data_IF_496684118136
#
_entry.id   IF_496684118136
#
_cell.length_a   1.000
_cell.length_b   1.000
_cell.length_c   1.000
_cell.angle_alpha   90.00
_cell.angle_beta   90.00
_cell.angle_gamma   90.00
#
_symmetry.space_group_name_H-M   'P 1'
#
loop_
_entity.id
_entity.type
_entity.pdbx_description
1 polymer ?
#
# COMPACT_ATOMS: atom_id res chain seq x y z
N UNK A 1 21.09 33.09 -11.96
CA UNK A 1 19.96 32.45 -12.60
C UNK A 1 18.88 32.35 -12.03
N UNK A 2 17.45 32.24 -12.92
CA UNK A 2 16.08 32.46 -12.24
C UNK A 2 15.58 31.04 -12.00
N UNK A 3 14.85 31.05 -11.25
CA UNK A 3 14.84 29.35 -10.40
C UNK A 3 13.77 28.96 -11.39
N UNK A 4 13.14 29.60 -11.89
CA UNK A 4 12.20 28.86 -12.68
C UNK A 4 11.57 29.69 -13.91
N UNK A 5 11.15 29.16 -15.09
CA UNK A 5 10.62 30.44 -16.32
C UNK A 5 9.11 31.49 -15.50
N UNK A 6 8.58 30.93 -14.88
CA UNK A 6 7.33 31.21 -14.49
C UNK A 6 7.61 31.73 -12.87
N UNK A 7 8.87 32.68 -12.05
CA UNK A 7 9.16 32.96 -10.99
C UNK A 7 8.26 33.58 -9.91
N UNK A 8 7.88 34.75 -10.48
CA UNK A 8 6.55 35.07 -10.08
C UNK A 8 5.24 34.69 -9.83
N UNK A 9 4.73 33.46 -10.64
CA UNK A 9 3.67 32.76 -10.11
C UNK A 9 4.03 31.60 -9.24
N UNK A 10 5.44 30.89 -9.28
CA UNK A 10 5.94 30.06 -8.57
C UNK A 10 6.26 30.42 -7.24
N UNK A 11 6.80 31.70 -6.57
CA UNK A 11 7.18 32.73 -5.67
C UNK A 11 5.79 32.73 -4.93
N UNK A 12 4.72 33.59 -6.04
CA UNK A 12 3.00 33.74 -5.20
C UNK A 12 2.01 32.46 -4.98
N UNK A 13 2.08 31.27 -5.78
CA UNK A 13 1.52 30.64 -5.49
C UNK A 13 1.71 29.03 -5.52
N UNK A 14 2.79 28.86 -5.62
CA UNK A 14 3.30 27.29 -5.64
C UNK A 14 3.26 26.46 -3.98
N UNK A 15 3.57 27.01 -2.68
CA UNK A 15 3.32 27.17 -1.70
C UNK A 15 1.35 26.75 -1.87
N UNK A 16 0.74 27.45 -1.84
CA UNK A 16 -0.49 27.52 -1.96
C UNK A 16 -1.64 26.13 -2.34
N UNK A 17 -0.61 25.65 -3.76
CA UNK A 17 -1.05 25.18 -4.65
C UNK A 17 -0.77 23.09 -4.08
N UNK A 18 0.59 23.24 -3.48
CA UNK A 18 0.86 22.17 -3.17
C UNK A 18 0.06 21.81 -2.14
N UNK A 19 -0.33 22.93 -0.93
CA UNK A 19 -1.08 22.71 -0.02
C UNK A 19 -2.51 22.43 -0.17
N UNK A 20 -3.31 22.55 -1.45
CA UNK A 20 -4.51 22.65 -1.76
C UNK A 20 -4.72 21.58 -2.25
N UNK A 21 -3.32 20.67 -2.73
CA UNK A 21 -3.48 19.17 -3.53
C UNK A 21 -3.23 18.29 -2.06
N UNK A 22 -2.70 18.62 -1.51
CA UNK A 22 -2.31 17.88 -0.52
C UNK A 22 -3.44 17.55 0.72
N UNK A 23 -4.61 18.56 0.74
CA UNK A 23 -5.76 18.87 1.43
C UNK A 23 -6.99 18.06 0.19
N UNK A 24 -6.71 18.04 -0.97
CA UNK A 24 -7.97 17.26 -2.00
C UNK A 24 -7.41 15.93 -1.28
N UNK A 25 -6.03 15.74 -1.49
CA UNK A 25 -5.78 14.14 -1.28
C UNK A 25 -5.90 13.52 0.41
N UNK A 26 -5.88 14.13 1.25
CA UNK A 26 -5.94 13.64 2.36
C UNK A 26 -6.85 14.02 3.48
N UNK A 27 -7.26 15.24 2.80
CA UNK A 27 -8.40 16.04 3.68
C UNK A 27 -9.86 15.07 4.02
N UNK A 28 -10.26 15.43 5.14
CA UNK A 28 -11.52 14.50 5.61
C UNK A 28 -12.63 14.06 4.31
N UNK A 29 -12.91 14.63 3.82
CA UNK A 29 -13.48 13.95 2.06
C UNK A 29 -12.95 13.27 1.25
N UNK A 30 -11.34 12.97 1.65
CA UNK A 30 -10.84 12.07 0.69
C UNK A 30 -11.61 10.59 0.75
N UNK A 31 -12.50 10.05 0.26
CA UNK A 31 -11.98 8.77 0.26
C UNK A 31 -10.76 8.27 -0.08
N UNK A 32 -10.03 7.85 1.01
CA UNK A 32 -8.01 7.58 0.60
C UNK A 32 -8.48 6.23 -0.41
N UNK A 33 -8.14 5.95 -1.62
CA UNK A 33 -8.02 4.61 -1.53
C UNK A 33 -7.02 3.75 -2.45
N UNK A 34 -6.09 3.88 -1.08
CA UNK A 34 -4.63 3.67 -0.96
C UNK A 34 -4.80 3.12 0.63
N UNK A 35 -4.51 1.45 0.63
CA UNK A 35 -4.51 0.77 2.32
C UNK A 35 -3.48 1.24 2.49
N UNK A 36 -1.65 1.62 2.12
CA UNK A 36 -1.04 2.24 3.04
C UNK A 36 -1.26 3.14 4.13
N UNK A 37 -2.40 4.63 3.33
CA UNK A 37 -2.47 5.56 4.20
C UNK A 37 -3.08 5.15 5.51
N UNK A 38 -3.65 4.09 5.50
CA UNK A 38 -4.98 3.46 7.06
C UNK A 38 -3.97 2.28 7.44
N UNK A 39 -3.44 1.65 7.04
CA UNK A 39 -2.64 0.56 7.54
C UNK A 39 -1.24 0.73 7.95
N UNK A 40 -0.68 1.73 7.71
CA UNK A 40 0.66 2.37 7.78
C UNK A 40 0.50 3.63 8.85
N UNK A 41 1.43 3.26 9.86
CA UNK A 41 1.96 4.83 10.56
C UNK A 41 3.24 5.09 10.28
N UNK A 42 3.81 6.81 10.21
CA UNK A 42 4.23 7.39 9.62
C UNK A 42 5.58 7.07 10.81
N UNK A 43 6.58 6.80 10.19
CA UNK A 43 7.74 6.96 11.47
C UNK A 43 8.82 7.25 10.71
N UNK A 44 9.52 8.09 11.14
CA UNK A 44 10.97 9.05 10.68
C UNK A 44 12.39 8.64 11.04
N UNK A 45 13.38 8.39 10.31
CA UNK A 45 14.58 7.51 10.38
C UNK A 45 15.73 8.64 9.85
N UNK A 46 15.96 8.63 11.28
CA UNK A 46 17.31 9.92 11.08
C UNK A 46 18.92 9.36 10.15
N UNK A 47 18.72 8.14 10.11
CA UNK A 47 20.26 7.12 9.55
C UNK A 47 19.69 6.66 8.12
N UNK A 48 18.32 6.68 7.91
CA UNK A 48 18.22 5.95 6.47
C UNK A 48 17.83 4.84 6.67
N UNK A 49 17.88 4.28 7.78
CA UNK A 49 17.80 2.87 8.03
C UNK A 49 16.52 2.00 8.54
N UNK A 50 15.93 1.16 8.13
CA UNK A 50 14.68 0.33 7.84
C UNK A 50 15.00 -0.58 8.96
N UNK A 51 14.46 -1.07 10.27
CA UNK A 51 14.55 -2.01 11.22
C UNK A 51 12.71 -2.87 10.88
N UNK A 52 12.74 -3.80 10.47
CA UNK A 52 11.32 -5.02 10.99
C UNK A 52 11.44 -5.38 12.62
N UNK A 53 11.09 -5.77 13.73
CA UNK A 53 10.88 -5.58 14.74
C UNK A 53 9.96 -7.12 14.98
N UNK A 54 10.05 -7.77 14.85
CA UNK A 54 8.57 -9.21 15.15
C UNK A 54 8.61 -9.08 16.77
N UNK A 55 7.49 -8.10 16.76
CA UNK A 55 7.14 -8.48 18.24
C UNK A 55 5.85 -9.61 18.81
N UNK A 56 6.35 -10.42 18.73
CA UNK A 56 5.36 -11.65 18.93
C UNK A 56 4.05 -11.20 20.18
N UNK A 57 3.45 -10.99 19.42
CA UNK A 57 1.90 -10.55 20.41
C UNK A 57 1.34 -11.57 21.10
N UNK A 58 2.03 -12.87 21.20
CA UNK A 58 1.92 -13.53 22.17
C UNK A 58 1.83 -13.53 23.64
N UNK A 59 0.96 -13.07 24.56
CA UNK A 59 1.14 -12.87 26.05
C UNK A 59 1.47 -14.36 26.50
N UNK A 60 2.98 -15.02 27.15
CA UNK A 60 2.93 -15.80 28.16
C UNK A 60 2.20 -15.48 29.10
N UNK A 61 1.09 -16.30 29.77
CA UNK A 61 0.65 -16.31 31.06
C UNK A 61 1.69 -16.31 32.21
N UNK A 62 1.20 -15.29 33.56
CA UNK A 62 2.01 -15.59 34.53
C UNK A 62 1.83 -16.78 35.79
N UNK A 63 2.81 -17.25 35.82
CA UNK A 63 2.39 -18.50 36.61
C UNK A 63 2.01 -18.30 37.86
N UNK A 64 1.35 -18.99 38.67
CA UNK A 64 0.67 -18.76 40.35
C UNK A 64 2.06 -19.27 41.27
N UNK A 65 2.20 -19.01 41.43
CA UNK A 65 3.40 -18.84 42.76
C UNK A 65 2.60 -18.78 44.38
N UNK A 66 3.48 -19.34 45.18
CA UNK A 66 3.38 -19.38 46.43
C UNK A 66 4.09 -18.08 46.96
N UNK A 67 3.56 -17.57 48.41
CA UNK A 67 3.89 -16.44 49.08
C UNK A 67 5.64 -16.02 49.12
N UNK A 68 6.42 -16.93 49.55
CA UNK A 68 7.66 -17.71 49.51
C UNK A 68 8.44 -18.11 48.54
N UNK A 69 8.28 -18.34 46.95
CA UNK A 69 8.48 -18.44 46.22
C UNK A 69 9.22 -17.79 45.37
N UNK A 70 10.39 -17.87 44.62
CA UNK A 70 11.37 -16.78 43.78
C UNK A 70 10.02 -17.01 42.34
N UNK A 71 9.75 -16.14 42.15
CA UNK A 71 9.24 -15.63 40.60
C UNK A 71 9.93 -16.98 39.79
N UNK A 72 9.34 -17.27 38.42
CA UNK A 72 9.90 -18.06 37.68
C UNK A 72 10.62 -17.01 36.16
N UNK A 73 11.52 -17.70 35.98
CA UNK A 73 12.12 -16.78 34.60
C UNK A 73 11.11 -17.53 33.17
N UNK A 74 10.71 -16.43 32.92
CA UNK A 74 10.44 -16.69 31.10
C UNK A 74 11.01 -16.26 30.19
N UNK A 75 11.40 -17.13 29.15
CA UNK A 75 12.55 -16.68 27.84
C UNK A 75 11.62 -15.89 27.51
N UNK A 76 12.48 -14.72 26.88
CA UNK A 76 11.95 -13.78 25.84
C UNK A 76 11.59 -14.47 24.19
N UNK A 77 10.54 -14.62 23.64
CA UNK A 77 10.36 -15.12 22.19
C UNK A 77 11.95 -14.23 21.38
N UNK A 78 12.15 -14.93 20.86
CA UNK A 78 13.21 -14.80 19.78
C UNK A 78 12.76 -13.40 18.86
N UNK A 79 13.48 -12.50 18.45
CA UNK A 79 13.26 -11.49 17.66
C UNK A 79 13.86 -11.81 16.47
N UNK A 80 12.79 -12.13 15.60
CA UNK A 80 13.18 -11.73 14.45
C UNK A 80 13.67 -10.35 13.84
N UNK A 81 14.64 -10.16 12.88
CA UNK A 81 14.95 -8.76 12.49
C UNK A 81 15.33 -8.78 11.25
N UNK A 82 14.48 -7.62 9.97
CA UNK A 82 14.94 -7.92 8.56
C UNK A 82 15.20 -6.34 9.33
N UNK A 83 16.25 -5.82 8.18
CA UNK A 83 16.54 -4.53 8.47
C UNK A 83 17.09 -4.26 7.06
N UNK A 84 17.62 -2.99 6.75
CA UNK A 84 17.96 -2.29 5.03
C UNK A 84 17.74 -1.27 4.98
N UNK A 85 18.25 -0.20 4.23
CA UNK A 85 18.22 1.25 3.37
C UNK A 85 16.89 1.38 3.31
N UNK A 86 16.59 3.00 3.40
CA UNK A 86 15.50 3.53 2.96
C UNK A 86 15.72 3.68 1.30
N UNK A 87 14.73 3.74 0.44
CA UNK A 87 14.90 3.70 -0.95
C UNK A 87 14.22 4.91 -1.22
N UNK A 88 15.07 5.95 -2.44
CA UNK A 88 14.84 6.86 -2.77
C UNK A 88 13.71 6.65 -4.02
N UNK A 89 12.16 7.08 -3.87
CA UNK A 89 11.26 7.44 -5.08
C UNK A 89 11.36 8.44 -5.43
N UNK A 90 10.92 8.80 -6.81
CA UNK A 90 11.30 10.25 -7.46
C UNK A 90 10.67 10.04 -8.42
N UNK A 91 9.89 11.38 -9.56
CA UNK A 91 9.64 11.11 -10.63
C UNK A 91 9.98 12.29 -11.27
N UNK A 92 10.06 12.97 -12.54
CA UNK A 92 10.15 14.33 -13.22
C UNK A 92 9.22 14.12 -14.12
N UNK A 93 8.69 15.08 -14.42
CA UNK A 93 7.77 15.61 -15.45
C UNK A 93 8.31 16.91 -16.28
N UNK A 94 8.46 17.41 -17.42
CA UNK A 94 8.54 18.30 -18.03
C UNK A 94 8.05 18.88 -18.46
N UNK A 95 8.09 20.66 -18.99
CA UNK A 95 6.75 20.80 -19.98
C UNK A 95 8.35 21.35 -21.24
N UNK A 96 7.67 21.13 -22.22
CA UNK A 96 8.63 21.36 -23.23
C UNK A 96 8.99 22.85 -24.00
N UNK A 97 9.21 23.37 -24.41
CA UNK A 97 8.86 24.39 -25.86
C UNK A 97 7.75 24.69 -25.80
N UNK A 98 7.17 24.08 -26.66
CA UNK A 98 5.46 24.22 -27.59
C UNK A 98 5.01 24.56 -25.96
N UNK A 99 4.51 23.84 -24.86
CA UNK A 99 3.63 24.52 -23.01
C UNK A 99 4.04 25.50 -23.10
N UNK A 100 5.27 25.78 -22.79
CA UNK A 100 5.76 27.10 -22.47
C UNK A 100 5.57 28.37 -22.94
N UNK A 101 5.54 27.94 -24.43
CA UNK A 101 5.29 28.72 -25.73
C UNK A 101 3.62 29.02 -25.31
N UNK A 102 2.57 28.04 -25.17
CA UNK A 102 1.40 28.29 -25.10
C UNK A 102 0.95 29.36 -23.93
N UNK A 103 1.74 28.90 -22.58
CA UNK A 103 1.60 29.45 -21.53
C UNK A 103 1.25 31.22 -21.93
N UNK A 104 2.81 31.31 -22.52
CA UNK A 104 2.85 32.92 -22.74
C UNK A 104 2.08 33.53 -24.09
N UNK A 105 1.83 32.69 -24.44
CA UNK A 105 1.01 33.36 -25.64
C UNK A 105 -0.91 33.21 -25.16
N UNK A 106 -1.25 32.46 -23.46
CA UNK A 106 -2.58 32.84 -22.98
C UNK A 106 -2.55 33.87 -21.81
N UNK A 107 -0.75 34.32 -21.39
CA UNK A 107 -1.12 35.54 -20.69
C UNK A 107 -1.06 36.56 -21.47
N UNK A 108 0.20 36.55 -22.88
CA UNK A 108 -0.66 37.81 -23.92
C UNK A 108 -2.06 37.92 -24.16
N UNK A 109 -2.87 37.20 -24.13
CA UNK A 109 -4.21 37.31 -24.83
C UNK A 109 -5.35 37.23 -23.33
N UNK A 110 -4.74 37.87 -22.19
CA UNK A 110 -5.01 37.82 -20.85
C UNK A 110 -5.75 37.25 -20.02
N UNK A 111 -5.43 35.86 -20.41
CA UNK A 111 -5.96 34.65 -19.59
C UNK A 111 -5.45 35.47 -17.73
N UNK A 112 -6.41 35.33 -16.61
CA UNK A 112 -6.67 35.48 -15.64
C UNK A 112 -5.52 34.74 -14.73
N UNK A 113 -4.89 35.32 -13.83
CA UNK A 113 -3.63 34.73 -13.22
C UNK A 113 -3.95 33.33 -12.65
N UNK A 114 -5.01 32.96 -12.19
CA UNK A 114 -5.70 31.51 -12.05
C UNK A 114 -5.50 30.92 -12.93
N UNK A 115 -5.77 31.11 -14.01
CA UNK A 115 -6.02 29.66 -15.56
C UNK A 115 -4.37 29.57 -15.76
N UNK A 116 -3.72 30.68 -15.51
CA UNK A 116 -1.72 30.53 -16.27
C UNK A 116 -1.06 29.79 -15.08
N UNK A 117 -1.75 29.98 -13.66
CA UNK A 117 -1.15 29.56 -12.42
C UNK A 117 -1.72 27.76 -12.50
N UNK A 118 -3.00 27.57 -13.07
CA UNK A 118 -3.36 26.56 -13.28
C UNK A 118 -2.99 25.37 -14.11
N UNK A 119 -2.13 25.75 -15.24
CA UNK A 119 -1.51 25.12 -15.90
C UNK A 119 0.30 25.11 -16.17
N UNK A 120 0.42 26.25 -15.35
CA UNK A 120 1.55 26.24 -14.42
C UNK A 120 2.55 25.15 -13.88
N UNK A 121 1.32 24.34 -12.99
CA UNK A 121 1.26 24.23 -11.86
C UNK A 121 0.37 22.84 -11.95
N UNK A 122 -0.14 22.16 -13.03
CA UNK A 122 -0.92 21.36 -13.34
C UNK A 122 -0.56 19.85 -13.14
N UNK A 123 1.48 19.77 -13.31
CA UNK A 123 2.03 18.35 -12.87
C UNK A 123 2.23 18.15 -11.66
N UNK A 124 1.97 19.29 -10.66
CA UNK A 124 2.00 18.98 -9.34
C UNK A 124 1.19 17.55 -8.81
N UNK A 125 0.37 17.96 -9.23
CA UNK A 125 -0.95 16.81 -8.40
C UNK A 125 -0.36 15.58 -8.56
N UNK A 126 -0.19 15.48 -10.19
CA UNK A 126 0.49 14.11 -11.06
C UNK A 126 1.51 13.43 -9.94
N UNK A 127 2.63 14.16 -10.16
CA UNK A 127 4.06 13.58 -9.28
C UNK A 127 3.76 13.45 -7.83
N UNK A 128 2.98 14.12 -7.03
CA UNK A 128 2.61 14.03 -5.84
C UNK A 128 1.92 12.38 -5.59
N UNK A 129 0.94 11.89 -6.72
CA UNK A 129 -0.04 11.12 -6.48
C UNK A 129 1.09 9.89 -7.13
N UNK A 130 2.08 10.16 -8.41
CA UNK A 130 2.59 9.20 -8.37
C UNK A 130 4.00 8.38 -7.17
N UNK A 131 4.38 9.48 -6.21
CA UNK A 131 5.01 9.12 -5.31
C UNK A 131 4.01 8.26 -4.25
N UNK A 132 2.41 8.56 -4.26
CA UNK A 132 1.92 7.76 -3.38
C UNK A 132 1.20 6.15 -4.12
N UNK A 133 1.30 6.17 -5.33
CA UNK A 133 0.86 4.96 -6.41
C UNK A 133 2.18 4.02 -6.17
N UNK A 134 3.83 4.68 -6.23
CA UNK A 134 4.69 3.49 -5.72
C UNK A 134 4.18 3.00 -4.66
N UNK A 135 4.12 4.18 -3.36
CA UNK A 135 4.21 3.44 -1.61
C UNK A 135 3.26 2.11 -1.66
N UNK A 136 2.07 2.62 -2.84
CA UNK A 136 0.87 1.67 -2.44
C UNK A 136 1.02 0.24 -3.14
N UNK A 137 1.76 0.59 -4.75
CA UNK A 137 2.21 -1.04 -5.29
C UNK A 137 3.39 -1.79 -4.02
N UNK A 138 4.31 -0.91 -3.36
CA UNK A 138 5.57 -1.74 -2.80
C UNK A 138 4.66 -2.17 -1.74
N UNK A 139 3.63 -1.29 -0.91
CA UNK A 139 2.64 -2.38 0.33
C UNK A 139 1.94 -2.93 -0.30
N UNK A 140 1.18 -3.02 -1.21
CA UNK A 140 0.38 -4.13 -1.44
C UNK A 140 1.09 -5.46 -1.71
N UNK A 141 2.44 -5.60 -2.39
CA UNK A 141 3.13 -6.67 -2.15
C UNK A 141 3.80 -7.41 -1.24
N UNK A 142 4.12 -6.25 -0.31
CA UNK A 142 4.92 -6.33 0.81
C UNK A 142 3.74 -7.22 1.63
N UNK A 143 2.37 -6.53 2.04
CA UNK A 143 1.28 -7.33 2.93
C UNK A 143 1.03 -8.69 1.94
N UNK A 144 0.82 -8.57 0.78
CA UNK A 144 0.39 -9.77 0.10
C UNK A 144 1.77 -11.38 0.17
N UNK A 145 2.79 -10.83 0.16
CA UNK A 145 3.94 -12.08 -0.13
C UNK A 145 4.87 -11.87 0.89
N UNK A 146 4.48 -11.16 2.17
CA UNK A 146 5.80 -10.62 2.80
C UNK A 146 7.04 -9.92 2.38
N UNK A 147 7.14 -9.74 1.28
CA UNK A 147 8.39 -8.86 0.61
C UNK A 147 7.55 -7.96 -0.47
N UNK A 148 9.06 -7.09 -0.22
CA UNK A 148 8.82 -5.42 -1.16
C UNK A 148 9.87 -5.98 -2.32
N UNK A 149 9.04 -6.03 -3.53
CA UNK A 149 10.40 -6.06 -4.96
C UNK A 149 9.66 -5.11 -5.47
N UNK A 150 10.80 -4.57 -5.80
CA UNK A 150 11.05 -3.37 -7.24
C UNK A 150 11.64 -3.82 -7.80
N UNK A 151 11.74 -4.64 -9.51
CA UNK A 151 12.57 -4.89 -10.31
C UNK A 151 13.20 -3.64 -11.28
N UNK A 152 14.46 -4.87 -11.83
CA UNK A 152 15.25 -3.31 -12.59
C UNK A 152 14.12 -3.07 -14.22
N UNK A 153 13.73 -4.24 -13.95
CA UNK A 153 12.54 -4.36 -15.18
C UNK A 153 11.34 -3.34 -15.24
N UNK A 154 11.12 -3.29 -14.10
CA UNK A 154 9.74 -2.17 -13.82
C UNK A 154 10.61 -0.57 -13.15
N UNK A 155 11.66 -0.82 -12.95
CA UNK A 155 12.33 0.88 -12.55
C UNK A 155 13.45 1.45 -13.65
N UNK A 156 13.74 2.28 -13.40
CA UNK A 156 14.72 3.04 -14.33
C UNK A 156 15.70 3.57 -12.50
N UNK A 157 17.23 3.07 -12.57
CA UNK A 157 17.17 2.46 -11.26
C UNK A 157 17.79 1.66 -10.44
N UNK A 158 18.19 1.23 -9.11
CA UNK A 158 18.12 0.41 -8.50
C UNK A 158 17.31 -0.18 -8.31
N UNK A 159 17.14 -1.52 -8.29
CA UNK A 159 15.56 -1.91 -7.94
C UNK A 159 15.75 -2.14 -6.11
N UNK A 160 14.74 -2.73 -5.55
CA UNK A 160 14.07 -2.65 -4.49
C UNK A 160 14.11 -4.07 -3.84
N UNK A 161 14.77 -4.82 -2.58
CA UNK A 161 14.38 -5.78 -2.23
C UNK A 161 14.24 -5.99 -0.83
N UNK A 162 13.38 -5.89 -0.23
CA UNK A 162 13.05 -5.71 0.96
C UNK A 162 11.87 -7.25 1.55
N UNK A 163 12.81 -8.40 2.74
CA UNK A 163 11.98 -9.27 2.88
C UNK A 163 11.83 -9.14 4.66
N UNK A 164 10.25 -9.01 4.99
CA UNK A 164 9.90 -9.25 6.28
C UNK A 164 9.56 -10.18 7.34
N UNK A 165 10.17 -11.58 6.44
CA UNK A 165 10.27 -12.29 7.30
C UNK A 165 9.02 -13.29 7.58
N UNK A 166 7.56 -13.62 7.35
CA UNK A 166 6.61 -14.39 7.07
C UNK A 166 7.29 -15.85 6.70
N UNK A 167 6.20 -15.89 8.09
CA UNK A 167 6.51 -17.59 8.54
C UNK A 167 6.28 -18.68 7.60
N UNK A 168 7.03 -18.90 7.22
CA UNK A 168 6.70 -20.68 6.39
C UNK A 168 5.09 -21.58 7.15
N UNK A 169 5.10 -21.54 8.18
CA UNK A 169 4.46 -22.22 9.10
C UNK A 169 3.21 -21.92 9.35
N UNK A 170 3.00 -20.17 8.66
CA UNK A 170 2.06 -19.28 8.91
C UNK A 170 0.85 -19.18 7.72
N UNK A 171 1.95 -20.17 6.69
CA UNK A 171 0.80 -20.20 5.45
C UNK A 171 0.31 -21.52 5.32
N UNK A 172 -1.19 -21.36 4.91
CA UNK A 172 -1.73 -22.47 4.54
C UNK A 172 -2.38 -22.92 3.23
N UNK A 173 -2.40 -24.07 2.76
CA UNK A 173 -2.69 -24.11 1.13
C UNK A 173 -3.96 -24.61 1.07
N UNK A 174 -4.79 -24.19 0.27
CA UNK A 174 -6.40 -24.37 -0.27
C UNK A 174 -6.49 -26.11 -0.38
N UNK A 175 -7.45 -26.54 -0.19
CA UNK A 175 -7.85 -27.96 -0.01
C UNK A 175 -7.40 -28.60 -1.89
N UNK A 176 -8.45 -27.61 -2.45
CA UNK A 176 -8.38 -27.22 -3.66
C UNK A 176 -8.29 -26.25 -4.44
N UNK A 177 -8.22 -25.77 -5.59
CA UNK A 177 -8.19 -24.41 -6.53
C UNK A 177 -9.27 -23.92 -6.16
N UNK A 178 -9.17 -22.60 -5.87
CA UNK A 178 -10.38 -21.95 -5.74
C UNK A 178 -11.11 -21.72 -7.07
N UNK A 179 -10.57 -21.49 -8.02
CA UNK A 179 -10.49 -21.36 -9.38
C UNK A 179 -11.79 -22.81 -10.00
N UNK A 180 -11.27 -23.84 -9.38
CA UNK A 180 -12.52 -24.76 -9.60
C UNK A 180 -13.59 -24.82 -8.94
N UNK A 181 -14.72 -24.09 -9.09
CA UNK A 181 -15.91 -23.85 -8.76
C UNK A 181 -16.47 -24.88 -7.65
N UNK A 182 -16.47 -25.95 -8.43
CA UNK A 182 -17.48 -27.48 -7.85
C UNK A 182 -16.70 -28.24 -6.40
N UNK A 183 -15.00 -28.27 -7.09
CA UNK A 183 -14.52 -28.75 -6.09
C UNK A 183 -13.94 -27.83 -5.09
N UNK A 184 -13.74 -26.57 -5.21
CA UNK A 184 -13.21 -25.65 -4.16
C UNK A 184 -14.37 -25.14 -3.22
N UNK A 185 -13.60 -25.35 -1.40
CA UNK A 185 -13.78 -25.33 -0.59
C UNK A 185 -13.36 -24.30 -0.16
N UNK A 186 -13.88 -23.23 -0.03
CA UNK A 186 -13.22 -21.57 0.68
C UNK A 186 -13.08 -21.34 1.64
N UNK A 187 -14.53 -21.58 1.98
CA UNK A 187 -14.97 -21.38 3.60
C UNK A 187 -14.28 -22.42 4.62
N UNK A 188 -14.41 -23.61 4.15
CA UNK A 188 -13.80 -24.76 5.25
C UNK A 188 -11.86 -23.99 5.27
N UNK A 189 -11.38 -23.76 3.80
CA UNK A 189 -9.82 -23.30 4.17
C UNK A 189 -9.81 -22.19 4.77
N UNK A 190 -10.68 -20.78 4.72
CA UNK A 190 -10.41 -20.06 5.59
C UNK A 190 -10.57 -20.52 6.98
N UNK A 191 -11.86 -21.05 7.80
CA UNK A 191 -11.91 -22.11 8.73
C UNK A 191 -10.06 -23.12 9.42
N UNK A 192 -9.71 -23.26 7.78
CA UNK A 192 -8.50 -23.71 8.75
C UNK A 192 -7.30 -22.93 8.79
N UNK A 193 -7.61 -21.60 8.32
CA UNK A 193 -6.55 -20.18 8.23
C UNK A 193 -6.55 -19.56 9.62
N UNK A 194 -8.01 -19.61 10.26
CA UNK A 194 -8.05 -19.48 12.22
C UNK A 194 -7.91 -20.00 12.94
N UNK A 195 -7.63 -21.67 12.22
CA UNK A 195 -7.78 -22.49 13.52
C UNK A 195 -5.86 -22.62 13.36
N UNK A 196 -5.22 -22.46 11.85
CA UNK A 196 -4.03 -22.46 12.26
C UNK A 196 -3.15 -20.78 13.21
N UNK A 197 -4.30 -19.36 13.04
CA UNK A 197 -4.05 -18.96 13.74
C UNK A 197 -4.32 -19.07 15.47
N UNK A 198 -5.25 -19.33 15.43
CA UNK A 198 -5.87 -19.86 17.15
C UNK A 198 -5.19 -20.54 17.99
N UNK A 199 -4.51 -21.88 16.99
CA UNK A 199 -3.36 -22.40 17.55
C UNK A 199 -2.21 -22.01 17.92
N UNK A 200 -1.63 -20.92 17.59
CA UNK A 200 -0.65 -20.02 18.00
C UNK A 200 -1.16 -18.46 19.09
N UNK A 201 -2.49 -18.56 19.58
CA UNK A 201 -2.76 -17.82 20.31
C UNK A 201 -3.23 -16.38 19.91
N UNK A 202 -3.41 -16.69 18.13
CA UNK A 202 -3.86 -15.37 17.45
C UNK A 202 -4.78 -15.45 16.78
N UNK A 203 -5.46 -13.76 17.43
CA UNK A 203 -6.67 -14.17 16.30
C UNK A 203 -6.81 -12.92 15.44
N UNK A 204 -7.50 -13.16 14.37
CA UNK A 204 -7.14 -12.56 12.93
C UNK A 204 -8.19 -11.39 13.64
N UNK A 205 -8.13 -10.22 12.85
CA UNK A 205 -9.48 -9.14 12.97
C UNK A 205 -9.42 -8.76 11.79
N UNK A 206 -8.31 -8.58 10.79
CA UNK A 206 -8.77 -8.01 9.51
C UNK A 206 -8.02 -9.41 9.06
N UNK A 207 -9.15 -9.36 7.46
CA UNK A 207 -8.43 -10.34 6.11
C UNK A 207 -8.75 -9.80 4.91
N UNK A 208 -7.54 -9.66 4.26
CA UNK A 208 -7.44 -8.74 2.95
C UNK A 208 -7.37 -10.60 1.59
N UNK A 209 -8.23 -9.79 0.59
CA UNK A 209 -7.76 -10.87 -0.65
C UNK A 209 -8.44 -10.00 -1.83
N UNK A 210 -7.59 -10.46 -2.41
CA UNK A 210 -8.18 -9.94 -3.86
C UNK A 210 -9.66 -10.26 -4.40
N UNK A 211 -10.00 -8.94 -5.45
CA UNK A 211 -11.43 -8.90 -6.00
C UNK A 211 -11.25 -10.50 -6.93
N UNK A 212 -10.29 -10.78 -7.64
CA UNK A 212 -10.54 -12.03 -8.73
C UNK A 212 -10.81 -13.39 -7.63
N UNK A 213 -10.44 -13.77 -6.44
CA UNK A 213 -10.61 -14.52 -5.43
C UNK A 213 -11.41 -14.50 -4.57
N UNK A 214 -11.96 -13.63 -4.07
CA UNK A 214 -13.34 -13.25 -3.60
C UNK A 214 -14.49 -13.81 -4.36
N UNK A 215 -14.42 -13.27 -5.73
CA UNK A 215 -15.74 -13.96 -6.70
C UNK A 215 -15.03 -15.05 -6.83
N UNK A 216 -14.31 -16.02 -6.94
CA UNK A 216 -14.13 -17.36 -6.87
C UNK A 216 -14.64 -17.73 -5.52
N UNK A 217 -14.47 -17.10 -4.73
CA UNK A 217 -15.27 -17.40 -3.36
C UNK A 217 -16.57 -17.72 -3.47
N UNK A 218 -17.44 -16.43 -3.59
CA UNK A 218 -18.71 -16.59 -4.09
C UNK A 218 -19.28 -17.40 -5.11
N UNK A 219 -18.47 -17.53 -6.13
CA UNK A 219 -19.28 -18.19 -7.44
C UNK A 219 -18.65 -19.83 -6.92
N UNK A 220 -17.95 -20.49 -5.81
CA UNK A 220 -17.71 -22.06 -5.47
C UNK A 220 -19.24 -22.28 -4.92
N UNK A 221 -19.34 -23.65 -5.37
CA UNK A 221 -20.77 -24.77 -4.48
C UNK A 221 -20.57 -24.74 -3.20
N UNK A 222 -19.72 -24.10 -2.45
CA UNK A 222 -19.48 -24.22 -0.91
C UNK A 222 -20.18 -22.67 -0.45
N UNK A 223 -19.27 -21.56 -1.82
CA UNK A 223 -19.78 -20.10 -1.21
C UNK A 223 -21.33 -19.65 -1.55
N UNK A 224 -21.69 -20.29 -2.42
CA UNK A 224 -23.06 -20.35 -2.71
C UNK A 224 -24.16 -20.71 -1.78
N UNK A 225 -23.64 -22.22 -1.01
CA UNK A 225 -24.33 -22.35 -0.11
C UNK A 225 -24.55 -21.67 1.01
N UNK A 226 -23.69 -21.44 1.57
CA UNK A 226 -22.78 -20.58 2.91
C UNK A 226 -23.45 -19.27 2.25
N UNK A 227 -23.65 -18.46 1.33
CA UNK A 227 -24.04 -17.31 1.46
C UNK A 227 -25.96 -17.48 1.27
N UNK A 228 -26.55 -18.36 1.07
CA UNK A 228 -27.66 -18.62 1.11
C UNK A 228 -27.91 -19.02 2.30
N UNK A 229 -27.56 -20.20 3.17
CA UNK A 229 -27.55 -20.20 4.71
C UNK A 229 -27.74 -18.95 5.19
N UNK A 230 -26.62 -18.45 5.24
CA UNK A 230 -26.64 -16.84 5.88
C UNK A 230 -27.93 -15.89 5.73
N UNK A 231 -28.70 -15.94 4.55
CA UNK A 231 -29.91 -15.55 4.52
C UNK A 231 -31.39 -16.03 4.90
N UNK A 232 -31.21 -17.42 5.62
CA UNK A 232 -32.16 -17.99 5.84
C UNK A 232 -32.79 -18.93 4.78
N UNK A 233 -32.24 -19.04 3.41
CA UNK A 233 -32.35 -20.03 2.02
C UNK A 233 -32.21 -21.56 2.57
N UNK A 234 -33.05 -22.16 2.73
CA UNK A 234 -32.31 -23.51 2.65
C UNK A 234 -32.54 -24.34 1.25
N UNK A 235 -31.68 -24.47 0.56
CA UNK A 235 -31.58 -24.80 -0.63
C UNK A 235 -30.98 -26.40 -0.58
N UNK A 236 -31.44 -27.45 -1.49
CA UNK A 236 -31.03 -28.82 -1.05
C UNK A 236 -29.80 -28.96 -2.16
N UNK A 237 -29.83 -27.78 -3.55
CA UNK A 237 -28.42 -28.19 -4.42
C UNK A 237 -27.73 -26.83 -4.86
N UNK A 238 -26.45 -26.74 -4.58
CA UNK A 238 -26.15 -25.24 -4.52
C UNK A 238 -25.71 -24.81 -6.09
N UNK A 239 -26.12 -25.48 -7.02
CA UNK A 239 -26.34 -25.43 -8.72
C UNK A 239 -27.44 -24.69 -8.94
N UNK A 240 -28.33 -24.51 -8.30
CA UNK A 240 -29.87 -23.60 -7.82
C UNK A 240 -29.37 -22.43 -7.88
N UNK A 241 -28.18 -22.09 -6.74
CA UNK A 241 -28.14 -21.18 -6.10
C UNK A 241 -27.29 -20.26 -6.91
N UNK A 242 -27.65 -18.77 -6.81
CA UNK A 242 -27.09 -17.66 -7.54
C UNK A 242 -25.91 -17.31 -6.35
N UNK A 243 -24.83 -16.63 -6.61
CA UNK A 243 -24.00 -16.37 -5.88
C UNK A 243 -24.19 -14.98 -5.34
N UNK A 244 -23.73 -15.40 -3.83
CA UNK A 244 -24.47 -13.98 -3.08
C UNK A 244 -24.03 -12.42 -3.04
N UNK A 245 -24.49 -11.56 -3.17
CA UNK A 245 -23.59 -10.39 -3.68
C UNK A 245 -22.74 -9.46 -2.71
N UNK A 246 -21.77 -8.74 -2.71
CA UNK A 246 -20.37 -8.34 -2.05
C UNK A 246 -20.85 -8.18 -1.16
N UNK A 247 -21.40 -7.43 -0.76
CA UNK A 247 -22.03 -6.26 0.56
C UNK A 247 -22.59 -8.16 1.61
N UNK A 248 -23.69 -8.64 0.99
CA UNK A 248 -23.96 -9.68 2.10
C UNK A 248 -23.19 -10.87 2.15
N UNK A 249 -22.29 -11.09 1.19
CA UNK A 249 -21.03 -12.32 1.75
C UNK A 249 -20.05 -11.67 2.17
N UNK A 250 -19.83 -10.30 2.10
CA UNK A 250 -18.81 -9.78 3.72
C UNK A 250 -19.71 -9.53 5.11
N UNK A 251 -20.82 -9.49 4.52
CA UNK A 251 -21.70 -9.49 5.87
C UNK A 251 -21.66 -11.10 6.87
N UNK A 252 -21.67 -11.99 6.00
CA UNK A 252 -21.81 -13.59 6.14
C UNK A 252 -20.84 -13.87 6.50
N UNK A 253 -19.58 -13.45 6.28
CA UNK A 253 -18.15 -13.79 6.79
C UNK A 253 -17.39 -13.30 8.26
N UNK A 254 -18.26 -12.20 7.96
CA UNK A 254 -17.63 -10.97 9.32
C UNK A 254 -18.62 -12.56 10.87
N UNK A 255 -20.08 -12.61 10.47
CA UNK A 255 -20.61 -12.85 10.92
C UNK A 255 -19.74 -14.42 11.78
N UNK A 256 -19.48 -15.21 10.72
CA UNK A 256 -18.94 -16.70 10.87
C UNK A 256 -17.66 -16.46 11.80
N UNK A 257 -16.55 -15.49 11.27
CA UNK A 257 -15.56 -15.50 11.39
C UNK A 257 -14.98 -14.38 12.98
N UNK A 258 -15.81 -13.31 13.15
CA UNK A 258 -15.70 -12.16 13.74
C UNK A 258 -14.70 -11.38 13.56
N UNK A 259 -14.32 -11.75 11.81
CA UNK A 259 -13.27 -10.74 11.13
C UNK A 259 -13.70 -10.02 10.32
N UNK A 260 -13.35 -8.76 9.78
CA UNK A 260 -13.62 -7.69 9.01
C UNK A 260 -13.16 -8.52 7.74
N UNK A 261 -13.48 -7.96 6.57
CA UNK A 261 -13.21 -9.08 5.27
C UNK A 261 -13.16 -7.96 3.97
N UNK A 262 -11.75 -7.18 3.32
CA UNK A 262 -11.58 -6.47 2.65
C UNK A 262 -11.22 -6.81 1.68
N UNK A 263 -11.72 -6.74 0.35
CA UNK A 263 -11.27 -6.56 -1.20
C UNK A 263 -10.48 -5.83 -1.57
N UNK A 264 -9.60 -6.36 -2.23
CA UNK A 264 -8.34 -5.41 -2.32
C UNK A 264 -8.56 -5.63 -4.21
N UNK A 265 -8.43 -4.43 -4.96
CA UNK A 265 -8.80 -4.21 -6.33
C UNK A 265 -7.99 -2.93 -6.66
N UNK A 266 -6.58 -3.38 -6.23
CA UNK A 266 -5.83 -2.07 -7.15
C UNK A 266 -5.43 -2.70 -8.02
N UNK A 267 -5.29 -1.87 -9.66
CA UNK A 267 -4.32 -2.03 -10.87
C UNK A 267 -4.11 -0.44 -10.47
N UNK A 268 -2.26 -0.43 -11.15
CA UNK A 268 -1.45 0.45 -11.49
C UNK A 268 -0.86 0.76 -12.57
N UNK A 269 -1.00 2.15 -13.06
CA UNK A 269 -0.06 2.22 -14.30
C UNK A 269 1.77 2.11 -13.94
N UNK A 270 2.53 1.76 -14.45
CA UNK A 270 3.54 1.94 -14.10
C UNK A 270 4.57 1.86 -15.42
N UNK A 271 5.30 2.71 -15.88
CA UNK A 271 6.20 3.11 -17.06
C UNK A 271 7.61 2.81 -16.86
N UNK A 272 7.50 1.66 -17.85
CA UNK A 272 9.29 1.10 -17.96
C UNK A 272 10.50 2.10 -18.49
N UNK A 273 11.83 1.28 -18.07
CA UNK A 273 12.70 2.43 -18.76
C UNK A 273 12.63 2.52 -20.46
N UNK A 274 11.72 1.37 -20.90
CA UNK A 274 11.34 1.76 -22.47
C UNK A 274 10.86 2.54 -23.20
N UNK A 275 9.86 3.35 -22.28
CA UNK A 275 8.66 4.08 -22.53
C UNK A 275 7.32 3.64 -22.36
N UNK A 276 7.32 2.23 -22.77
CA UNK A 276 5.99 1.77 -21.92
C UNK A 276 5.68 1.33 -21.22
N UNK A 277 4.46 1.84 -20.98
CA UNK A 277 3.25 1.54 -19.94
C UNK A 277 2.88 0.58 -19.48
N UNK A 278 2.96 -0.42 -18.93
CA UNK A 278 2.18 -1.36 -18.02
C UNK A 278 1.24 -1.02 -17.19
N UNK A 279 0.11 -2.13 -16.90
CA UNK A 279 -0.46 -1.93 -15.99
C UNK A 279 -0.16 -2.85 -15.17
N UNK A 280 -0.03 -3.29 -13.25
CA UNK A 280 0.56 -4.37 -12.67
C UNK A 280 -0.64 -4.23 -11.72
N UNK A 281 -0.89 -5.59 -11.18
CA UNK A 281 -1.56 -5.82 -10.07
C UNK A 281 -0.46 -5.73 -8.50
N UNK A 282 0.08 -5.02 -7.53
CA UNK A 282 0.46 -5.80 -7.24
C UNK A 282 0.48 -6.74 -5.96
N UNK A 283 -0.63 -7.09 -5.85
CA UNK A 283 -1.46 -7.78 -4.95
C UNK A 283 -1.29 -9.41 -5.47
N UNK A 284 -0.52 -10.37 -4.82
CA UNK A 284 -0.33 -11.78 -5.45
C UNK A 284 -1.93 -12.17 -5.23
N UNK A 285 -2.48 -12.39 -6.16
CA UNK A 285 -3.84 -12.60 -6.35
C UNK A 285 -4.38 -13.63 -5.89
N UNK A 286 -3.79 -14.58 -5.47
CA UNK A 286 -4.57 -15.95 -4.81
C UNK A 286 -3.82 -16.26 -3.29
N UNK A 287 -3.24 -14.67 -2.93
CA UNK A 287 -3.17 -14.71 -1.42
C UNK A 287 -3.96 -14.57 -0.72
N UNK A 288 -4.85 -15.07 0.50
CA UNK A 288 -5.93 -14.17 1.07
C UNK A 288 -4.79 -14.25 2.51
N UNK A 289 -4.95 -12.77 3.39
CA UNK A 289 -3.86 -12.40 3.92
C UNK A 289 -5.04 -12.02 5.53
N UNK A 290 -4.50 -12.69 6.97
CA UNK A 290 -5.52 -12.94 7.76
C UNK A 290 -4.30 -11.90 8.88
N UNK A 291 -4.49 -10.61 9.65
CA UNK A 291 -3.79 -9.79 10.18
C UNK A 291 -4.78 -9.87 11.90
N UNK A 292 -4.16 -9.90 13.05
CA UNK A 292 -4.67 -9.48 13.92
C UNK A 292 -5.04 -7.85 14.78
N UNK A 293 -4.30 -6.94 14.06
CA UNK A 293 -4.63 -5.64 13.96
C UNK A 293 -4.82 -5.25 12.88
N UNK A 294 -5.53 -3.57 12.55
CA UNK A 294 -6.21 -2.86 11.60
C UNK A 294 -4.38 -2.26 10.76
N UNK A 295 -3.08 -1.89 11.95
CA UNK A 295 -2.61 -1.59 11.85
C UNK A 295 -1.44 -2.53 11.23
N UNK A 296 -0.96 -3.04 10.45
CA UNK A 296 -0.01 -3.81 9.97
C UNK A 296 1.33 -3.63 10.03
N UNK A 297 1.61 -2.03 9.89
CA UNK A 297 3.49 -1.66 9.80
C UNK A 297 3.32 -0.04 10.05
N UNK A 298 4.77 0.24 9.35
CA UNK A 298 5.48 1.48 9.25
C UNK A 298 5.50 1.82 8.14
N UNK A 299 4.89 3.23 7.87
CA UNK A 299 5.65 3.74 6.69
C UNK A 299 7.11 4.84 7.32
N UNK A 300 8.29 3.72 7.06
CA UNK A 300 9.11 4.51 7.48
C UNK A 300 9.86 5.76 6.51
N UNK A 301 10.37 6.50 6.58
CA UNK A 301 10.46 7.87 6.06
C UNK A 301 12.20 8.40 6.57
N UNK A 302 12.77 9.06 5.46
CA UNK A 302 14.09 10.34 5.64
C UNK A 302 14.40 11.49 5.48
N UNK A 303 15.27 12.02 5.62
CA UNK A 303 15.05 13.21 5.42
C UNK A 303 16.06 13.42 3.95
N UNK A 304 15.96 13.74 2.38
CA UNK A 304 15.94 13.91 1.68
C UNK A 304 17.41 15.12 1.72
N UNK A 305 18.50 14.92 0.85
CA UNK A 305 19.50 16.06 1.43
C UNK A 305 19.16 17.40 0.67
N UNK A 306 18.48 17.45 -0.61
CA UNK A 306 17.69 18.79 -0.58
C UNK A 306 16.95 19.28 0.23
N UNK A 307 16.53 18.80 1.24
CA UNK A 307 15.82 19.68 2.35
C UNK A 307 16.79 20.59 3.05
N UNK A 308 18.27 19.82 3.38
CA UNK A 308 19.19 20.29 4.12
C UNK A 308 20.39 21.04 3.54
N UNK A 309 20.11 20.82 2.26
CA UNK A 309 21.39 21.65 1.06
C UNK A 309 20.43 22.09 0.03
N UNK A 310 19.70 23.15 0.00
CA UNK A 310 18.62 23.56 -1.32
C UNK A 310 19.44 24.21 -2.23
N UNK A 311 19.35 23.79 -3.52
CA UNK A 311 20.10 24.15 -4.43
C UNK A 311 19.47 26.01 -4.59
N UNK A 312 19.59 26.91 -4.80
CA UNK A 312 19.64 28.23 -5.02
C UNK A 312 18.42 28.91 -6.10
N UNK A 313 18.59 27.91 -7.25
CA UNK A 313 17.88 27.58 -8.66
C UNK A 313 16.95 26.75 -8.92
N UNK A 314 16.60 26.22 -7.52
CA UNK A 314 15.15 25.46 -7.48
C UNK A 314 14.77 25.96 -6.37
N UNK A 315 13.26 26.28 -6.90
CA UNK A 315 12.05 26.53 -6.05
C UNK A 315 11.61 24.80 -5.48
N UNK A 316 11.77 24.52 -3.85
CA UNK A 316 11.07 23.42 -3.12
C UNK A 316 9.91 23.68 -2.44
N UNK A 317 8.91 22.49 -1.99
CA UNK A 317 7.12 22.75 -1.77
C UNK A 317 7.51 21.35 -0.65
N UNK A 318 7.47 21.49 0.28
CA UNK A 318 6.95 20.27 0.96
C UNK A 318 5.34 19.89 0.31
N UNK A 319 5.16 18.49 0.65
CA UNK A 319 4.06 18.19 0.25
C UNK A 319 3.95 16.95 1.68
N UNK A 320 3.13 17.60 3.00
CA UNK A 320 2.96 16.29 3.79
C UNK A 320 4.35 16.31 4.39
N UNK A 321 4.55 15.34 5.06
CA UNK A 321 5.69 14.50 6.21
C UNK A 321 7.05 14.33 5.21
N UNK A 322 6.86 13.51 3.88
CA UNK A 322 7.84 13.12 4.05
C UNK A 322 7.94 13.04 1.98
N UNK A 323 7.37 14.12 1.54
CA UNK A 323 7.49 14.00 0.23
C UNK A 323 7.99 16.17 -0.24
N UNK A 324 9.07 15.97 -1.19
CA UNK A 324 9.69 17.13 -1.63
C UNK A 324 9.08 17.15 -3.02
N UNK A 325 8.44 18.34 -3.50
CA UNK A 325 8.50 19.17 -4.53
C UNK A 325 9.20 20.06 -5.21
N UNK A 326 9.69 19.96 -6.39
CA UNK A 326 10.77 20.73 -6.37
C UNK A 326 10.26 20.92 -8.12
N UNK A 327 10.46 22.70 -8.28
CA UNK A 327 10.41 23.14 -9.51
C UNK A 327 11.36 23.98 -10.01
N UNK A 328 12.26 24.02 -11.82
CA UNK A 328 13.19 24.47 -11.90
C UNK A 328 13.46 24.41 -13.33
N UNK A 329 14.05 25.44 -14.18
CA UNK A 329 14.07 25.30 -15.47
C UNK A 329 15.20 24.87 -15.89
N UNK A 330 15.54 24.44 -17.24
CA UNK A 330 16.77 23.96 -17.84
C UNK A 330 16.82 25.11 -19.05
N UNK A 331 18.21 25.28 -19.98
CA UNK A 331 17.54 26.50 -20.67
C UNK A 331 18.47 25.60 -22.17
N UNK A 332 18.87 24.78 -22.59
CA UNK A 332 19.26 23.97 -23.61
C UNK A 332 19.40 22.28 -23.59
N UNK A 333 17.97 21.75 -23.91
CA UNK A 333 17.07 22.61 -24.36
C UNK A 333 15.85 23.22 -23.46
N UNK A 334 15.24 24.55 -24.11
CA UNK A 334 14.25 25.28 -22.95
C UNK A 334 13.45 24.40 -22.42
N UNK A 335 13.40 23.93 -21.13
CA UNK A 335 11.77 23.06 -20.60
C UNK A 335 12.33 23.66 -19.19
N UNK A 336 11.07 23.44 -18.75
CA UNK A 336 10.48 23.51 -17.02
C UNK A 336 10.15 21.94 -16.81
N UNK A 337 10.53 21.92 -15.66
CA UNK A 337 10.76 20.52 -15.05
C UNK A 337 9.69 20.86 -13.64
N UNK A 338 9.24 19.70 -13.07
CA UNK A 338 8.72 19.65 -11.85
C UNK A 338 8.51 18.42 -11.31
N UNK A 339 9.37 17.71 -9.89
CA UNK A 339 9.66 16.80 -9.67
C UNK A 339 8.91 16.32 -8.28
N UNK A 340 8.80 15.50 -7.65
CA UNK A 340 8.81 14.60 -6.24
C UNK A 340 9.48 13.99 -6.12
N UNK A 341 9.84 13.79 -4.79
CA UNK A 341 11.03 12.76 -4.17
C UNK A 341 10.49 12.40 -2.82
N UNK A 342 10.69 11.31 -2.27
CA UNK A 342 10.76 11.07 -1.30
C UNK A 342 11.77 9.35 -0.73
N UNK A 343 12.05 9.74 0.57
CA UNK A 343 12.94 8.64 0.93
C UNK A 343 11.97 7.73 2.01
N UNK A 344 11.36 7.38 1.26
CA UNK A 344 10.22 6.06 2.04
C UNK A 344 10.13 4.79 1.68
N UNK A 345 9.60 3.71 2.54
CA UNK A 345 9.86 2.24 2.71
C UNK A 345 8.09 1.86 3.22
N UNK A 346 7.50 1.04 2.79
CA UNK A 346 6.30 0.41 3.89
C UNK A 346 6.82 -0.32 4.60
N UNK A 347 6.98 -0.93 5.81
CA UNK A 347 7.58 -1.75 6.31
C UNK A 347 6.48 -2.52 7.07
N UNK A 348 6.37 -3.79 6.82
CA UNK A 348 5.33 -5.21 7.90
C UNK A 348 6.36 -5.33 9.19
N UNK A 349 5.38 -4.75 10.13
CA UNK A 349 5.42 -5.34 11.62
C UNK A 349 4.88 -6.46 11.77
N UNK A 350 5.41 -7.25 12.77
CA UNK A 350 4.66 -8.46 13.37
C UNK A 350 4.44 -9.30 12.73
N UNK A 351 5.32 -9.41 11.28
CA UNK A 351 5.31 -10.50 10.35
C UNK A 351 4.92 -12.39 11.78
N UNK A 352 5.41 -12.07 12.46
CA UNK A 352 5.18 -13.54 13.51
C UNK A 352 3.78 -14.34 13.36
N UNK A 353 2.99 -12.45 13.06
CA UNK A 353 1.41 -13.20 13.59
C UNK A 353 0.30 -13.06 12.72
N UNK A 354 0.79 -12.83 11.13
CA UNK A 354 0.28 -12.34 10.04
C UNK A 354 0.53 -14.25 9.36
N UNK A 355 -0.60 -14.26 9.16
CA UNK A 355 -1.59 -15.66 8.17
C UNK A 355 -1.53 -15.58 6.77
N UNK A 356 -1.27 -16.39 6.29
CA UNK A 356 -1.54 -16.05 4.62
C UNK A 356 -1.99 -17.67 4.13
N UNK A 357 -3.07 -17.85 3.45
CA UNK A 357 -3.78 -18.45 2.84
C UNK A 357 -3.33 -18.65 1.59
N UNK A 358 -2.81 -19.31 0.94
CA UNK A 358 -2.47 -19.40 -0.96
C UNK A 358 -3.73 -20.58 -1.79
N UNK A 359 -4.85 -19.86 -2.18
CA UNK A 359 -5.88 -20.00 -2.97
C UNK A 359 -5.66 -20.92 -4.16
N UNK A 360 -4.17 -21.16 -5.13
CA UNK A 360 -4.09 -21.64 -6.04
C UNK A 360 -3.10 -22.90 -5.60
N UNK A 361 -2.76 -23.23 -4.70
CA UNK A 361 -2.01 -23.99 -4.63
C UNK A 361 -2.76 -25.15 -3.27
N UNK A 362 -2.51 -26.75 -3.82
CA UNK A 362 -3.55 -27.70 -3.22
C UNK A 362 -1.79 -28.04 -1.86
N UNK A 363 -2.81 -28.60 -0.91
CA UNK A 363 -1.95 -29.70 0.06
C UNK A 363 -1.44 -30.61 -0.52
#
# INVERSE_FOLDING_TARGET
>A
MEKTLFAEYVEKYFHGFVGAVMEKFNGAAAESPYLHKTLLREEYSADLRWGSTDINHSVVAADVVSLESSLPLKSRAAVSRASGTIPKLGIKMRKGEIEISNINVMRAKGASEAEVAARVFDDVAKVIKAIDVRKEIMFQSALSTGQCLVTDAENVGTGVRASFGYLPKNTVKSAAKWEDAAAAKPIDDLRGLFAAADARGVTPLHVYLSRKYFDYLRASAQGRLFGAQAHGVLAAKPELLVATSVDAMLMALRNEFGAEFHVVNGSYRVEQPSGRSETVKPWAEANVVAVPEATVGRLVYGTLAEETNPASWVAYQKAGTHVLVSKFSQVDPLEEYTTAQALCLPVIDGAGDIFTLQADQTK
#
